data_IF_656821682885
#
_entry.id   IF_656821682885
#
_cell.length_a   1.000
_cell.length_b   1.000
_cell.length_c   1.000
_cell.angle_alpha   90.00
_cell.angle_beta   90.00
_cell.angle_gamma   90.00
#
_symmetry.space_group_name_H-M   'P 1'
#
loop_
_entity.id
_entity.type
_entity.pdbx_description
1 polymer ?
#
# COMPACT_ATOMS: atom_id res chain seq x y z
N UNK A 1 2.42 34.08 -1.75
CA UNK A 1 2.56 33.41 -2.58
C UNK A 1 1.93 32.32 -2.38
N UNK A 2 1.61 31.40 -2.89
CA UNK A 2 0.94 30.32 -2.78
C UNK A 2 2.16 29.34 -3.44
N UNK A 3 2.06 27.62 -2.74
CA UNK A 3 2.92 26.60 -3.79
C UNK A 3 2.24 25.61 -4.01
N UNK A 4 2.22 24.63 -4.88
CA UNK A 4 1.86 23.35 -4.11
C UNK A 4 2.40 22.02 -3.59
N UNK A 5 2.30 21.28 -2.89
CA UNK A 5 2.82 20.33 -2.87
C UNK A 5 2.12 19.10 -2.91
N UNK A 6 2.75 17.73 -2.97
CA UNK A 6 2.00 16.45 -3.55
C UNK A 6 2.63 15.48 -2.63
N UNK A 7 1.98 14.40 -2.23
CA UNK A 7 2.24 12.95 -1.88
C UNK A 7 1.33 12.16 -2.10
N UNK A 8 1.88 10.78 -2.31
CA UNK A 8 1.55 9.70 -2.58
C UNK A 8 1.59 8.42 -1.61
N UNK A 9 0.84 7.66 -2.24
CA UNK A 9 0.56 6.45 -1.65
C UNK A 9 0.16 4.88 -2.23
N UNK A 10 0.70 4.27 -1.75
CA UNK A 10 0.16 2.68 -2.89
C UNK A 10 -1.34 2.01 -2.11
N UNK A 11 -1.59 1.39 -1.82
CA UNK A 11 -2.67 0.50 -1.69
C UNK A 11 -1.70 -1.14 -0.99
N UNK A 12 -2.34 -1.79 0.04
CA UNK A 12 -2.06 -3.45 0.71
C UNK A 12 -1.20 -3.85 -0.92
N UNK A 13 -1.98 -3.96 -1.74
CA UNK A 13 -1.63 -5.05 -3.17
C UNK A 13 -0.61 -4.70 -4.28
N UNK A 14 0.04 -3.58 -3.73
CA UNK A 14 1.03 -3.22 -4.21
C UNK A 14 1.87 -4.02 -4.53
N UNK A 15 2.48 -4.30 -5.46
CA UNK A 15 4.12 -5.23 -4.87
C UNK A 15 5.16 -4.42 -3.91
N UNK A 16 5.70 -3.69 -3.57
CA UNK A 16 6.12 -3.03 -2.71
C UNK A 16 5.57 -3.41 -1.41
N UNK A 17 3.98 -3.02 -1.36
CA UNK A 17 3.59 -3.17 0.00
C UNK A 17 3.47 -4.50 0.43
N UNK A 18 2.93 -5.20 -0.58
CA UNK A 18 2.88 -7.05 -0.37
C UNK A 18 4.81 -7.36 -0.47
N UNK A 19 5.31 -6.74 -0.48
CA UNK A 19 6.91 -7.09 -0.08
C UNK A 19 7.38 -6.91 1.49
N UNK A 20 6.84 -5.43 1.62
CA UNK A 20 7.14 -5.25 3.27
C UNK A 20 5.86 -5.74 3.75
N UNK A 21 5.17 -6.17 3.99
CA UNK A 21 3.94 -6.68 4.81
C UNK A 21 4.51 -8.54 4.76
N UNK A 22 4.99 -9.07 4.06
CA UNK A 22 5.63 -10.47 4.27
C UNK A 22 6.63 -10.18 5.25
N UNK A 23 7.51 -9.24 4.78
CA UNK A 23 8.92 -9.18 5.39
C UNK A 23 8.25 -8.72 6.81
N UNK A 24 7.28 -8.02 6.81
CA UNK A 24 7.03 -7.84 8.96
C UNK A 24 6.12 -8.89 9.27
N UNK A 25 5.33 -9.58 8.19
CA UNK A 25 4.70 -11.13 9.07
C UNK A 25 5.61 -12.05 9.58
N UNK A 26 6.96 -12.02 8.66
CA UNK A 26 8.35 -13.11 9.13
C UNK A 26 8.70 -12.49 10.31
N UNK A 27 9.20 -11.22 10.28
CA UNK A 27 9.45 -10.92 11.83
C UNK A 27 8.31 -10.89 12.84
N UNK A 28 7.01 -10.91 12.94
CA UNK A 28 6.36 -10.91 13.95
C UNK A 28 6.41 -12.02 14.24
N UNK A 29 6.50 -12.93 13.20
CA UNK A 29 6.26 -14.98 13.63
C UNK A 29 7.13 -15.14 14.12
N UNK A 30 8.77 -15.09 13.75
CA UNK A 30 9.88 -15.58 14.76
C UNK A 30 9.92 -15.23 15.71
N UNK A 31 9.52 -13.54 16.33
CA UNK A 31 9.40 -12.95 17.63
C UNK A 31 8.15 -13.46 18.47
N UNK A 32 7.49 -13.84 17.54
CA UNK A 32 6.35 -14.10 18.58
C UNK A 32 6.46 -15.90 19.07
N UNK A 33 7.60 -16.57 18.79
CA UNK A 33 7.96 -17.32 19.28
C UNK A 33 9.44 -18.12 19.84
N UNK A 34 10.78 -16.16 19.54
CA UNK A 34 11.69 -15.79 20.37
C UNK A 34 11.81 -14.49 19.86
N UNK A 35 11.76 -13.97 21.17
CA UNK A 35 11.44 -12.81 21.52
C UNK A 35 13.03 -12.09 21.33
N UNK A 36 13.90 -12.92 21.22
CA UNK A 36 15.34 -12.63 21.03
C UNK A 36 15.97 -12.92 19.31
N UNK A 37 14.68 -13.43 18.47
CA UNK A 37 15.60 -13.58 16.79
C UNK A 37 16.08 -11.75 16.51
N UNK A 38 17.53 -12.36 15.61
CA UNK A 38 17.30 -11.46 14.80
C UNK A 38 16.76 -12.00 13.57
N UNK A 39 16.41 -10.92 12.54
CA UNK A 39 15.54 -10.98 11.25
C UNK A 39 15.64 -10.29 10.63
N UNK A 40 16.42 -10.45 9.16
CA UNK A 40 16.81 -9.43 8.44
C UNK A 40 16.66 -10.25 7.27
N UNK A 41 14.96 -10.23 6.53
CA UNK A 41 14.59 -10.65 5.60
C UNK A 41 13.79 -9.79 4.46
N UNK A 42 14.73 -9.79 3.46
CA UNK A 42 13.99 -9.11 2.23
C UNK A 42 12.84 -9.89 1.05
N UNK A 43 12.10 -9.41 0.86
CA UNK A 43 11.37 -10.14 0.04
C UNK A 43 11.07 -9.19 -1.28
N UNK A 44 10.89 -10.19 -2.38
CA UNK A 44 10.89 -9.58 -3.85
C UNK A 44 9.64 -10.70 -4.47
N UNK A 45 8.90 -9.47 -4.62
CA UNK A 45 7.84 -9.81 -5.51
C UNK A 45 6.97 -9.67 -7.06
N UNK A 46 6.53 -10.64 -7.85
CA UNK A 46 6.76 -10.16 -9.17
C UNK A 46 5.18 -10.98 -9.63
N UNK A 47 4.76 -11.28 -10.67
CA UNK A 47 4.09 -12.09 -11.48
C UNK A 47 3.92 -13.72 -11.12
N UNK A 48 3.03 -14.09 -10.33
CA UNK A 48 2.92 -15.56 -10.26
C UNK A 48 4.08 -15.75 -8.64
N UNK A 49 5.00 -14.52 -8.20
CA UNK A 49 6.59 -15.08 -7.44
C UNK A 49 6.62 -14.24 -6.61
N UNK A 50 7.19 -15.09 -5.39
CA UNK A 50 7.50 -14.25 -4.02
C UNK A 50 9.46 -15.30 -4.02
N UNK A 51 10.24 -14.06 -3.77
CA UNK A 51 11.71 -14.94 -3.44
C UNK A 51 11.66 -14.09 -2.42
N UNK A 52 12.48 -14.58 -1.38
CA UNK A 52 12.39 -14.84 0.54
C UNK A 52 13.94 -14.63 0.30
N UNK A 53 14.86 -13.75 0.85
CA UNK A 53 16.04 -13.76 1.15
C UNK A 53 16.41 -12.95 2.34
N UNK A 54 17.74 -13.20 3.01
CA UNK A 54 18.53 -13.22 3.79
C UNK A 54 18.92 -13.69 4.94
N UNK A 55 18.96 -13.49 5.97
CA UNK A 55 19.61 -13.97 7.65
C UNK A 55 18.63 -14.02 8.94
N UNK A 56 18.75 -15.04 9.74
CA UNK A 56 17.94 -15.05 10.51
C UNK A 56 19.10 -15.71 11.48
N UNK A 57 18.60 -15.40 12.66
CA UNK A 57 19.08 -16.27 13.96
C UNK A 57 17.94 -16.21 14.83
N UNK A 58 17.56 -17.65 15.12
CA UNK A 58 16.20 -17.71 15.83
C UNK A 58 16.56 -19.12 16.18
N UNK A 59 15.54 -19.37 17.55
CA UNK A 59 15.21 -21.21 18.05
C UNK A 59 13.95 -21.10 17.22
N UNK A 60 13.18 -20.64 16.65
CA UNK A 60 12.22 -20.75 16.19
C UNK A 60 12.08 -21.59 15.09
N UNK A 61 10.93 -22.36 14.65
CA UNK A 61 10.71 -22.74 13.45
C UNK A 61 9.71 -22.04 12.76
N UNK A 62 9.32 -21.52 11.52
CA UNK A 62 8.89 -20.57 11.09
C UNK A 62 8.22 -21.17 9.68
N UNK A 63 7.27 -21.87 9.37
CA UNK A 63 6.59 -22.14 7.98
C UNK A 63 6.60 -20.81 7.26
N UNK A 64 7.60 -20.68 6.73
CA UNK A 64 7.68 -19.47 5.59
C UNK A 64 7.05 -19.60 4.76
N UNK A 65 6.64 -20.41 4.02
CA UNK A 65 5.79 -20.64 2.85
C UNK A 65 4.23 -20.15 3.46
N UNK A 66 3.63 -20.82 4.67
CA UNK A 66 2.35 -20.74 5.27
C UNK A 66 2.41 -18.97 5.08
N UNK A 67 3.53 -18.32 5.79
CA UNK A 67 3.39 -16.96 6.46
C UNK A 67 3.01 -16.07 5.38
N UNK A 68 3.50 -16.42 4.25
CA UNK A 68 3.35 -15.95 3.03
C UNK A 68 2.41 -15.84 2.53
N UNK A 69 1.95 -17.29 2.11
CA UNK A 69 0.56 -17.47 1.51
C UNK A 69 -0.39 -16.88 2.51
N UNK A 70 -0.57 -16.96 3.42
CA UNK A 70 -1.74 -15.99 4.73
C UNK A 70 -1.75 -14.66 4.49
N UNK A 71 -0.45 -14.12 4.00
CA UNK A 71 -0.95 -12.62 3.91
C UNK A 71 -0.86 -11.41 2.32
N UNK A 72 -0.70 -12.87 1.09
CA UNK A 72 -1.27 -12.89 0.43
C UNK A 72 -2.85 -13.22 0.17
N UNK A 73 -3.52 -13.78 0.87
CA UNK A 73 -4.76 -14.15 1.05
C UNK A 73 -5.70 -12.94 1.81
N UNK A 74 -4.68 -12.57 2.74
CA UNK A 74 -5.19 -11.47 3.78
C UNK A 74 -5.80 -10.29 2.69
N UNK A 75 -4.08 -9.82 2.01
CA UNK A 75 -4.73 -8.59 1.09
C UNK A 75 -5.89 -8.97 0.28
N UNK A 76 -6.25 -10.40 -0.29
CA UNK A 76 -7.38 -10.35 -1.27
C UNK A 76 -6.64 -11.36 -2.98
N UNK A 77 -5.61 -11.31 -2.79
CA UNK A 77 -5.06 -12.17 -4.17
C UNK A 77 -5.36 -13.45 -3.88
N UNK A 78 -6.72 -13.92 -4.39
CA UNK A 78 -7.56 -15.14 -3.90
C UNK A 78 -7.83 -15.84 -5.36
N UNK A 79 -7.92 -15.12 -6.26
CA UNK A 79 -8.04 -15.66 -7.25
C UNK A 79 -7.18 -15.40 -8.61
N UNK A 80 -6.72 -16.89 -9.23
CA UNK A 80 -6.17 -17.41 -10.16
C UNK A 80 -5.59 -16.26 -11.73
N UNK A 81 -6.61 -15.44 -11.43
CA UNK A 81 -6.91 -15.05 -13.00
C UNK A 81 -6.48 -13.40 -12.61
N UNK A 82 -5.99 -12.87 -11.48
CA UNK A 82 -5.19 -12.48 -10.67
C UNK A 82 -3.72 -12.46 -11.17
N UNK A 83 -3.13 -13.81 -11.70
CA UNK A 83 -1.90 -13.93 -12.35
C UNK A 83 -0.96 -13.80 -10.85
N UNK A 84 -1.10 -13.59 -9.74
CA UNK A 84 -0.56 -13.83 -8.46
C UNK A 84 -1.75 -14.05 -7.22
N UNK A 85 -1.63 -15.13 -6.55
CA UNK A 85 -2.73 -15.27 -5.88
C UNK A 85 -2.49 -16.62 -4.77
N UNK A 86 -2.97 -16.68 -3.72
CA UNK A 86 -2.12 -17.07 -2.31
C UNK A 86 -2.12 -18.44 -2.84
N UNK A 87 -2.74 -19.44 -3.29
CA UNK A 87 -2.51 -20.89 -3.20
C UNK A 87 -1.80 -21.38 -4.21
N UNK A 88 -1.43 -20.90 -5.28
CA UNK A 88 -0.96 -21.03 -6.78
C UNK A 88 0.82 -20.40 -7.35
N UNK A 89 0.98 -19.19 -5.99
CA UNK A 89 2.19 -18.45 -6.25
C UNK A 89 3.22 -19.43 -6.22
N UNK A 90 4.41 -19.45 -7.10
CA UNK A 90 5.99 -19.44 -6.34
C UNK A 90 6.15 -18.96 -5.44
N UNK A 91 6.95 -19.66 -4.08
CA UNK A 91 7.27 -19.12 -2.83
C UNK A 91 8.52 -20.18 -2.80
N UNK A 92 9.95 -19.23 -3.00
CA UNK A 92 11.37 -19.39 -3.09
C UNK A 92 11.82 -19.07 -1.93
N UNK A 93 12.83 -19.55 -1.55
CA UNK A 93 13.52 -18.96 0.35
C UNK A 93 14.93 -19.40 0.03
N UNK A 94 15.56 -18.41 0.36
CA UNK A 94 17.00 -18.65 0.26
C UNK A 94 17.31 -17.78 1.75
N UNK A 95 16.83 -17.93 2.61
CA UNK A 95 17.16 -17.93 4.46
C UNK A 95 18.30 -18.54 4.62
N UNK A 96 19.08 -18.15 5.14
CA UNK A 96 20.47 -18.45 5.68
C UNK A 96 20.38 -17.84 6.90
N UNK A 97 21.28 -18.89 8.00
CA UNK A 97 21.62 -18.60 9.07
C UNK A 97 22.36 -17.02 9.47
N UNK A 98 22.31 -16.63 10.18
CA UNK A 98 23.02 -14.90 10.35
C UNK A 98 24.71 -15.52 10.60
N UNK A 99 25.35 -14.50 10.23
CA UNK A 99 26.73 -14.85 10.57
C UNK A 99 27.27 -14.99 11.72
N UNK A 100 28.04 -15.29 11.53
CA UNK A 100 28.93 -15.41 13.42
C UNK A 100 29.50 -14.17 13.31
N UNK A 101 30.41 -13.53 12.13
CA UNK A 101 31.13 -12.00 11.95
C UNK A 101 29.97 -11.14 12.89
N UNK A 102 28.97 -10.53 11.94
CA UNK A 102 27.56 -10.01 12.32
C UNK A 102 27.47 -10.30 13.80
N UNK A 103 27.34 -11.36 13.72
CA UNK A 103 26.46 -11.68 15.63
C UNK A 103 27.46 -10.47 16.32
N UNK A 104 28.55 -10.80 16.14
CA UNK A 104 29.97 -10.39 17.01
C UNK A 104 29.36 -8.68 17.63
N UNK A 105 29.43 -8.34 16.41
CA UNK A 105 28.60 -6.67 16.66
C UNK A 105 27.64 -5.76 17.14
N UNK A 106 26.47 -7.41 17.05
CA UNK A 106 25.19 -7.17 17.60
C UNK A 106 25.12 -7.06 19.39
N UNK A 107 25.53 -8.35 19.22
CA UNK A 107 25.24 -9.45 20.34
C UNK A 107 26.63 -8.96 22.02
N UNK A 108 26.13 -8.43 22.94
CA UNK A 108 26.74 -7.87 24.18
C UNK A 108 26.69 -8.84 25.64
N UNK A 109 27.45 -8.75 26.54
CA UNK A 109 27.02 -9.07 27.71
C UNK A 109 26.36 -8.39 28.45
N UNK A 110 26.27 -7.34 28.61
CA UNK A 110 24.35 -6.14 28.79
C UNK A 110 23.24 -5.81 27.70
N UNK A 111 22.42 -7.18 27.99
CA UNK A 111 21.55 -6.75 27.19
C UNK A 111 21.20 -4.84 26.75
N UNK A 112 20.79 -4.07 27.54
CA UNK A 112 20.87 -2.39 27.10
C UNK A 112 22.14 -2.39 26.52
N UNK A 113 23.07 -2.31 26.26
CA UNK A 113 23.99 -1.94 25.52
C UNK A 113 24.02 -3.11 24.02
N UNK A 114 23.31 -3.57 23.46
CA UNK A 114 23.17 -4.20 22.37
C UNK A 114 23.97 -3.16 20.83
N UNK A 115 24.72 -3.70 20.62
CA UNK A 115 24.76 -2.60 18.91
C UNK A 115 24.10 -3.30 17.83
N UNK A 116 23.97 -2.01 16.94
CA UNK A 116 23.06 -2.17 15.90
C UNK A 116 24.25 -3.04 14.37
N UNK A 117 23.10 -3.84 13.71
CA UNK A 117 23.73 -4.96 12.73
C UNK A 117 24.00 -3.96 11.46
N UNK A 118 23.47 -3.00 11.78
CA UNK A 118 24.36 -1.66 10.33
C UNK A 118 24.20 -0.27 11.08
N UNK A 119 25.31 0.69 10.02
CA UNK A 119 25.01 1.76 10.69
C UNK A 119 23.89 2.83 10.28
N UNK A 120 23.10 3.49 10.82
CA UNK A 120 21.72 4.16 10.19
C UNK A 120 22.14 5.79 10.22
N UNK A 121 21.01 6.10 9.53
CA UNK A 121 20.59 7.91 9.66
C UNK A 121 19.09 8.12 9.08
N UNK A 122 18.88 8.82 10.13
CA UNK A 122 17.43 8.55 10.21
C UNK A 122 16.80 10.06 10.01
N UNK A 123 15.86 10.77 9.53
CA UNK A 123 14.74 12.03 9.12
C UNK A 123 13.76 11.81 10.00
N UNK A 124 13.26 12.64 10.79
CA UNK A 124 12.21 12.50 11.54
C UNK A 124 11.04 13.88 10.96
N UNK A 125 10.25 14.18 10.42
CA UNK A 125 9.27 15.17 10.16
C UNK A 125 7.98 14.82 10.86
N UNK A 126 6.94 15.83 11.72
CA UNK A 126 6.13 16.16 11.73
C UNK A 126 5.33 17.16 11.75
N UNK A 127 3.84 17.76 11.46
CA UNK A 127 3.16 18.68 11.95
C UNK A 127 1.84 18.46 11.91
N UNK A 128 1.31 19.85 12.83
CA UNK A 128 0.30 19.92 13.04
C UNK A 128 -1.82 19.62 12.15
N UNK A 129 -1.43 19.60 11.05
CA UNK A 129 -2.11 19.77 9.82
C UNK A 129 -3.04 18.71 10.19
N UNK A 130 -3.12 17.37 11.37
CA UNK A 130 -3.72 16.17 11.42
C UNK A 130 -4.10 15.97 12.39
N UNK A 131 -4.44 14.99 12.92
CA UNK A 131 -4.35 14.65 14.79
C UNK A 131 -3.32 13.53 14.61
N UNK A 132 -2.84 12.76 13.77
CA UNK A 132 -1.77 11.92 13.93
C UNK A 132 -0.42 12.27 13.26
N UNK A 133 -0.38 13.94 13.43
CA UNK A 133 0.87 14.11 12.54
C UNK A 133 1.23 14.38 11.54
N UNK A 134 0.44 13.71 10.91
CA UNK A 134 0.95 13.48 9.34
C UNK A 134 0.76 14.59 8.51
N UNK A 135 1.92 14.97 7.64
CA UNK A 135 1.05 16.13 6.19
C UNK A 135 0.20 15.54 5.74
N UNK A 136 -0.95 16.74 5.59
CA UNK A 136 -2.57 16.03 4.98
C UNK A 136 -2.40 15.66 3.52
N UNK A 137 -1.76 15.89 2.79
CA UNK A 137 -1.38 15.68 1.75
C UNK A 137 -1.33 14.06 1.81
N UNK A 138 -0.10 13.65 2.57
CA UNK A 138 0.25 12.24 2.67
C UNK A 138 -0.59 11.24 3.54
N UNK A 139 -1.37 12.09 4.46
CA UNK A 139 -2.82 11.14 4.56
C UNK A 139 -3.96 11.21 4.08
N UNK A 140 -4.28 12.15 3.31
CA UNK A 140 -5.04 12.09 2.36
C UNK A 140 -4.85 11.03 1.49
N UNK A 141 -3.81 10.99 1.11
CA UNK A 141 -3.38 9.93 0.06
C UNK A 141 -3.62 8.48 0.98
N UNK A 142 -3.25 8.00 1.82
CA UNK A 142 -3.54 7.21 2.37
C UNK A 142 -4.87 6.98 3.06
N UNK A 143 -5.70 7.71 3.06
CA UNK A 143 -7.25 7.96 3.19
C UNK A 143 -7.93 7.31 2.31
N UNK A 144 -7.63 7.73 1.52
CA UNK A 144 -8.27 7.25 -0.39
C UNK A 144 -7.86 5.63 -0.64
N UNK A 145 -6.64 5.44 -0.11
CA UNK A 145 -6.48 4.02 -0.53
C UNK A 145 -6.97 3.05 0.39
N UNK A 146 -7.32 3.43 2.11
CA UNK A 146 -7.72 2.55 2.94
C UNK A 146 -8.82 2.42 2.64
N UNK A 147 -9.42 3.69 2.48
CA UNK A 147 -11.34 3.35 1.93
C UNK A 147 -11.68 2.69 0.96
N UNK A 148 -10.54 2.52 0.01
CA UNK A 148 -11.19 1.72 -1.47
C UNK A 148 -10.69 0.00 -1.15
N UNK A 149 -9.63 0.27 0.06
CA UNK A 149 -9.09 -1.06 0.23
C UNK A 149 -10.67 -1.70 1.30
N UNK A 150 -11.39 -0.90 2.01
CA UNK A 150 -12.46 -1.22 2.78
C UNK A 150 -13.64 -1.70 1.80
N UNK A 151 -14.25 -0.64 0.83
CA UNK A 151 -14.84 -1.31 -0.25
C UNK A 151 -14.71 -2.44 -0.46
N UNK A 152 -13.73 -3.13 -1.56
CA UNK A 152 -13.23 -3.98 -2.24
C UNK A 152 -13.52 -4.74 -1.47
N UNK A 153 -13.21 -5.06 0.40
CA UNK A 153 -13.17 -6.06 1.54
C UNK A 153 -14.77 -6.52 1.90
N UNK A 154 -15.49 -4.80 2.22
CA UNK A 154 -16.44 -5.55 2.95
C UNK A 154 -18.06 -4.85 1.87
N UNK A 155 -17.57 -3.97 1.08
CA UNK A 155 -18.73 -3.16 0.46
C UNK A 155 -19.02 -3.87 -0.88
N UNK A 156 -18.26 -4.91 -1.75
CA UNK A 156 -17.81 -5.19 -2.93
C UNK A 156 -18.82 -4.59 -3.85
N UNK A 157 -20.10 -4.69 -3.76
CA UNK A 157 -21.55 -4.50 -4.61
C UNK A 157 -20.97 -3.12 -5.10
N UNK A 158 -20.72 -2.13 -4.29
CA UNK A 158 -20.85 -0.33 -4.61
C UNK A 158 -19.33 -0.75 -5.29
N UNK A 159 -18.39 -0.72 -5.94
CA UNK A 159 -17.93 -1.19 -6.88
C UNK A 159 -17.29 -2.47 -7.13
N UNK A 160 -17.89 -3.56 -7.79
CA UNK A 160 -17.56 -4.71 -7.66
C UNK A 160 -16.09 -5.13 -8.43
N UNK A 161 -15.61 -4.34 -9.33
CA UNK A 161 -14.29 -4.38 -9.83
C UNK A 161 -13.12 -4.63 -9.65
N UNK A 162 -13.14 -3.81 -8.33
CA UNK A 162 -11.81 -3.51 -7.61
C UNK A 162 -11.37 -4.58 -7.72
N UNK A 163 -9.75 -4.60 -7.91
CA UNK A 163 -8.38 -5.40 -7.43
C UNK A 163 -7.72 -4.48 -6.66
N UNK A 164 -6.75 -5.53 -5.87
CA UNK A 164 -5.92 -4.91 -4.37
C UNK A 164 -5.16 -3.77 -4.65
N UNK A 165 -4.59 -4.36 -6.05
CA UNK A 165 -3.53 -2.93 -6.64
C UNK A 165 -3.89 -1.73 -6.94
N UNK A 166 -3.77 -0.52 -6.40
CA UNK A 166 -3.92 0.85 -6.51
C UNK A 166 -2.92 1.96 -6.20
N UNK A 167 -2.80 3.21 -6.34
CA UNK A 167 -2.19 4.06 -5.90
C UNK A 167 -3.10 5.37 -6.32
N UNK A 168 -2.68 6.11 -5.54
CA UNK A 168 -3.08 7.49 -4.93
C UNK A 168 -1.85 8.78 -4.44
N UNK A 169 -2.33 9.50 -5.19
CA UNK A 169 -1.54 11.51 -5.14
C UNK A 169 -2.26 12.15 -5.29
N UNK A 170 -2.04 13.19 -3.94
CA UNK A 170 -2.97 14.11 -3.70
C UNK A 170 -1.63 15.44 -3.72
N UNK A 171 -2.63 16.50 -4.25
CA UNK A 171 -1.79 17.85 -4.17
C UNK A 171 -2.48 18.75 -3.72
N UNK A 172 -1.91 19.63 -2.40
CA UNK A 172 -2.52 20.71 -2.41
C UNK A 172 -2.08 21.52 -2.45
N UNK A 173 -2.26 22.81 -2.47
CA UNK A 173 -1.93 24.47 -2.64
C UNK A 173 -1.82 25.06 -0.95
N UNK A 174 -0.64 25.32 -0.86
CA UNK A 174 -0.70 26.03 1.09
C UNK A 174 -0.36 27.28 0.46
N UNK A 175 -0.56 28.55 1.68
CA UNK A 175 -0.28 29.59 1.25
C UNK A 175 1.30 29.70 1.84
N UNK A 176 2.07 30.67 2.05
CA UNK A 176 3.35 31.19 2.56
C UNK A 176 3.27 30.52 4.20
N UNK A 177 2.92 30.54 4.86
CA UNK A 177 2.99 29.71 6.02
C UNK A 177 2.48 28.40 6.75
N UNK A 178 2.17 28.03 4.96
CA UNK A 178 2.23 26.15 5.15
C UNK A 178 0.93 26.08 5.93
N UNK A 179 0.24 27.18 5.68
CA UNK A 179 -1.55 26.49 5.43
C UNK A 179 -2.14 26.05 4.21
N UNK A 180 -2.61 24.91 4.36
CA UNK A 180 -3.57 24.65 2.95
C UNK A 180 -4.49 25.63 3.00
N UNK A 181 -4.77 25.66 1.27
CA UNK A 181 -5.92 26.48 1.22
C UNK A 181 -6.92 25.43 0.06
N UNK A 182 -6.11 24.61 -0.42
CA UNK A 182 -7.46 23.54 -1.33
C UNK A 182 -6.39 22.64 -2.25
N UNK A 183 -7.51 21.97 -2.31
CA UNK A 183 -7.12 20.55 -3.03
C UNK A 183 -7.03 20.61 -4.12
N UNK A 184 -5.77 20.62 -5.03
CA UNK A 184 -5.62 20.84 -6.66
C UNK A 184 -6.15 19.97 -7.05
N UNK A 185 -5.15 18.68 -7.13
CA UNK A 185 -5.56 17.65 -8.13
C UNK A 185 -5.35 16.13 -6.99
N UNK A 186 -5.96 15.36 -7.27
CA UNK A 186 -6.44 13.94 -6.97
C UNK A 186 -5.88 13.12 -8.27
N UNK A 187 -5.26 12.37 -7.92
CA UNK A 187 -4.53 10.93 -8.60
C UNK A 187 -5.08 9.73 -8.18
N UNK A 188 -5.67 8.55 -8.57
CA UNK A 188 -6.29 7.47 -8.32
C UNK A 188 -6.14 6.42 -9.11
N UNK A 189 -5.43 5.30 -8.97
CA UNK A 189 -4.96 4.48 -10.30
C UNK A 189 -5.10 3.07 -9.33
N UNK A 190 -6.28 2.27 -9.97
CA UNK A 190 -6.60 0.82 -9.42
C UNK A 190 -7.28 -0.35 -10.33
N UNK A 191 -6.52 -0.90 -9.95
CA UNK A 191 -6.41 -2.57 -10.84
C UNK A 191 -7.72 -2.98 -10.22
N UNK A 192 -8.42 -3.29 -11.70
CA UNK A 192 -10.28 -3.37 -12.16
C UNK A 192 -9.96 -4.97 -12.78
N UNK A 193 -11.00 -5.21 -12.56
CA UNK A 193 -11.58 -6.56 -13.59
C UNK A 193 -11.87 -5.75 -14.92
N UNK A 194 -12.26 -6.67 -15.99
CA UNK A 194 -12.69 -6.22 -17.27
C UNK A 194 -14.32 -6.44 -17.01
N UNK A 195 -14.89 -5.04 -16.96
CA UNK A 195 -16.31 -5.65 -16.67
C UNK A 195 -17.17 -4.67 -17.57
N UNK A 196 -16.31 -4.24 -18.30
CA UNK A 196 -17.10 -4.07 -19.94
C UNK A 196 -16.24 -4.60 -20.90
N UNK A 197 -17.27 -5.21 -21.86
CA UNK A 197 -16.05 -5.48 -22.85
C UNK A 197 -16.44 -5.18 -24.62
N UNK A 198 -15.81 -6.00 -25.30
CA UNK A 198 -16.62 -5.81 -26.78
C UNK A 198 -17.58 -6.93 -26.82
N UNK A 199 -18.26 -8.05 -26.44
CA UNK A 199 -18.91 -8.97 -26.22
C UNK A 199 -20.43 -7.87 -25.71
N UNK A 200 -20.39 -6.98 -25.65
CA UNK A 200 -21.60 -5.45 -25.35
C UNK A 200 -21.83 -4.98 -26.34
N UNK A 201 -21.58 -5.45 -27.73
CA UNK A 201 -21.84 -4.52 -28.87
C UNK A 201 -20.83 -3.35 -29.29
N UNK A 202 -19.19 -3.05 -28.00
CA UNK A 202 -19.04 -1.81 -28.06
C UNK A 202 -17.08 -2.70 -28.83
N UNK A 203 -16.83 -1.32 -29.29
CA UNK A 203 -15.19 -1.73 -30.31
C UNK A 203 -14.09 -1.78 -28.64
N UNK A 204 -12.90 -2.21 -28.39
CA UNK A 204 -12.73 -2.37 -27.72
C UNK A 204 -12.03 -0.93 -26.80
N UNK A 205 -11.64 0.18 -27.67
CA UNK A 205 -11.25 1.58 -27.37
C UNK A 205 -13.08 1.90 -26.87
N UNK A 206 -13.98 1.68 -27.26
CA UNK A 206 -14.46 2.07 -26.32
C UNK A 206 -15.28 1.32 -24.56
N UNK A 207 -15.12 0.23 -24.74
CA UNK A 207 -15.47 -0.22 -23.70
C UNK A 207 -14.39 -0.27 -22.65
N UNK A 208 -13.01 0.28 -23.13
CA UNK A 208 -11.96 0.69 -22.35
C UNK A 208 -12.24 2.49 -21.65
N UNK A 209 -12.62 2.84 -22.47
CA UNK A 209 -13.35 4.44 -22.17
C UNK A 209 -14.53 4.27 -21.38
N UNK A 210 -15.31 3.31 -21.35
CA UNK A 210 -16.54 3.14 -20.52
C UNK A 210 -16.14 2.77 -19.04
N UNK A 211 -15.56 1.55 -19.35
CA UNK A 211 -15.08 1.29 -17.77
C UNK A 211 -13.88 2.54 -17.25
N UNK A 212 -13.32 3.51 -17.67
CA UNK A 212 -12.35 4.30 -17.37
C UNK A 212 -13.71 5.22 -16.78
N UNK A 213 -14.32 5.94 -17.70
CA UNK A 213 -15.80 6.62 -17.26
C UNK A 213 -16.44 6.38 -16.18
N UNK A 214 -16.65 4.76 -15.49
CA UNK A 214 -17.17 4.07 -15.04
C UNK A 214 -16.42 4.18 -13.31
N UNK A 215 -15.24 4.14 -13.80
CA UNK A 215 -14.30 3.98 -12.22
C UNK A 215 -14.22 5.45 -11.57
N UNK A 216 -13.98 6.41 -12.81
CA UNK A 216 -14.25 8.02 -12.31
C UNK A 216 -15.59 8.38 -11.64
N UNK A 217 -16.25 7.89 -12.50
CA UNK A 217 -17.81 8.35 -11.76
C UNK A 217 -17.72 7.61 -10.13
N UNK A 218 -17.38 6.49 -10.22
CA UNK A 218 -17.70 6.01 -8.81
C UNK A 218 -16.49 6.07 -7.82
N UNK A 219 -15.17 6.79 -7.88
CA UNK A 219 -14.39 7.54 -7.43
C UNK A 219 -15.08 8.87 -6.85
N UNK A 220 -15.45 9.83 -7.39
CA UNK A 220 -16.31 10.94 -7.27
C UNK A 220 -17.30 10.84 -6.46
N UNK A 221 -17.82 10.14 -6.56
CA UNK A 221 -19.63 9.89 -6.03
C UNK A 221 -19.44 8.67 -4.87
N UNK A 222 -18.58 7.87 -4.67
CA UNK A 222 -18.77 6.69 -3.71
C UNK A 222 -17.56 7.22 -2.46
N UNK A 223 -15.94 7.12 -3.53
CA UNK A 223 -15.14 7.25 -2.44
C UNK A 223 -14.42 8.61 -1.74
N UNK A 224 -14.44 9.50 -2.73
CA UNK A 224 -14.03 10.67 -2.53
C UNK A 224 -15.34 11.64 -0.89
N UNK A 225 -16.59 11.02 -1.51
CA UNK A 225 -17.37 11.90 -0.01
C UNK A 225 -17.35 10.88 1.54
N UNK A 226 -16.97 9.51 1.46
CA UNK A 226 -16.36 8.60 2.00
C UNK A 226 -15.12 9.18 2.85
N UNK A 227 -14.14 9.21 2.32
CA UNK A 227 -12.73 10.11 2.67
C UNK A 227 -13.29 11.71 3.23
N UNK A 228 -13.66 12.39 2.92
CA UNK A 228 -14.09 13.58 3.17
C UNK A 228 -14.66 13.65 4.38
N UNK A 229 -15.66 12.83 4.48
CA UNK A 229 -16.40 12.33 6.34
C UNK A 229 -15.57 11.97 6.91
N UNK A 230 -14.06 11.58 6.75
CA UNK A 230 -13.37 11.34 8.01
C UNK A 230 -13.24 12.48 8.82
N UNK A 231 -12.75 13.63 7.85
CA UNK A 231 -11.98 14.75 7.86
C UNK A 231 -12.81 15.63 8.72
N UNK A 232 -11.93 17.01 9.89
CA UNK A 232 -12.68 18.05 10.33
C UNK A 232 -13.16 18.51 9.38
N UNK A 233 -14.19 19.68 9.50
CA UNK A 233 -14.56 20.48 8.92
C UNK A 233 -13.78 21.92 8.11
N UNK A 234 -12.51 22.08 8.67
CA UNK A 234 -11.92 22.56 7.84
C UNK A 234 -10.90 22.30 6.62
N UNK A 235 -10.59 20.60 6.90
CA UNK A 235 -10.20 19.80 5.83
C UNK A 235 -11.67 19.55 4.53
N UNK A 236 -12.58 19.56 5.10
CA UNK A 236 -13.66 19.41 3.99
C UNK A 236 -14.09 20.37 3.43
N UNK A 237 -14.14 21.45 3.66
CA UNK A 237 -13.48 22.60 3.04
C UNK A 237 -12.42 22.98 1.81
N UNK A 238 -11.34 22.43 2.01
CA UNK A 238 -10.33 22.31 0.86
C UNK A 238 -10.97 21.15 -0.29
N UNK A 239 -12.22 20.36 -0.26
CA UNK A 239 -12.53 19.52 -1.60
C UNK A 239 -13.66 20.68 -1.56
N UNK A 240 -13.44 21.04 -3.13
CA UNK A 240 -14.18 21.95 -4.10
C UNK A 240 -14.37 21.26 -5.47
N UNK A 241 -15.20 21.97 -6.21
CA UNK A 241 -15.54 21.99 -7.73
C UNK A 241 -14.63 22.16 -8.20
N UNK A 242 -13.38 22.51 -8.32
CA UNK A 242 -12.40 22.70 -8.83
C UNK A 242 -11.04 21.70 -8.86
N UNK A 243 -11.55 20.96 -8.15
CA UNK A 243 -10.42 19.34 -7.72
C UNK A 243 -10.39 19.16 -9.41
N UNK A 244 -9.09 18.81 -9.56
CA UNK A 244 -8.80 18.07 -11.32
C UNK A 244 -8.73 16.14 -10.57
N UNK A 245 -9.16 15.65 -11.03
CA UNK A 245 -9.32 14.11 -11.09
C UNK A 245 -8.76 13.77 -12.39
N UNK A 246 -7.40 12.51 -12.06
CA UNK A 246 -7.31 11.98 -12.74
C UNK A 246 -7.42 10.62 -12.49
N UNK A 247 -8.34 9.73 -12.95
CA UNK A 247 -7.92 8.15 -12.54
C UNK A 247 -7.72 7.70 -13.58
N UNK A 248 -7.04 6.57 -13.46
CA UNK A 248 -6.67 5.61 -14.28
C UNK A 248 -6.25 6.49 -15.45
N UNK A 249 -4.90 7.64 -15.46
CA UNK A 249 -5.11 8.23 -16.79
C UNK A 249 -4.16 7.23 -17.74
N UNK A 250 -3.70 6.35 -17.68
CA UNK A 250 -3.30 5.49 -18.53
C UNK A 250 -4.51 4.44 -19.55
N UNK A 251 -5.40 4.77 -18.91
CA UNK A 251 -6.22 3.56 -19.88
C UNK A 251 -6.77 2.61 -18.70
N UNK A 252 -7.28 1.53 -19.07
CA UNK A 252 -7.25 0.27 -18.03
C UNK A 252 -5.84 -0.69 -17.25
N UNK A 253 -6.61 -0.86 -16.30
CA UNK A 253 -5.12 -1.25 -15.22
C UNK A 253 -6.07 -2.98 -14.94
N UNK A 254 -5.53 -3.60 -15.43
CA UNK A 254 -5.93 -5.17 -15.57
C UNK A 254 -4.96 -5.99 -14.80
#
# INVERSE_FOLDING_TARGET
MSYLFTSESVSEGHPDKVADQISDALLDEFLAYDENSKVACETLVTTGQVVLAGEVKSKAYVDVQDVVRNVIEKIGYTKSEYQFEAQSCGVFSSIHEQSGDINRGVEREDPYNQGAGDQGMMFGYATNETANYMPLALDLAHSLLLELAAIRKNELELMPYLRPDAKSQVTIEYDDNGKPLRIDTIVVSTQHDEFITTKDGLTQDEADKAMQDRILKDVKEILIPRVKAQYPEYVQTLFNDKIIYHVNPTGKFV
#
